data_IF_759166774635
#
_entry.id   IF_759166774635
#
_cell.length_a   1.000
_cell.length_b   1.000
_cell.length_c   1.000
_cell.angle_alpha   90.00
_cell.angle_beta   90.00
_cell.angle_gamma   90.00
#
_symmetry.space_group_name_H-M   'P 1'
#
loop_
_entity.id
_entity.type
_entity.pdbx_description
1 polymer ?
#
# COMPACT_ATOMS: atom_id res chain seq x y z
N UNK A 1 1.16 12.30 3.20
CA UNK A 1 2.57 11.97 4.25
C UNK A 1 2.28 11.99 5.42
N UNK A 2 1.50 12.23 6.36
CA UNK A 2 1.96 11.84 7.96
C UNK A 2 1.20 10.45 7.50
N UNK A 3 0.90 9.69 7.47
CA UNK A 3 0.59 8.26 7.41
C UNK A 3 2.25 7.44 6.87
N UNK A 4 2.58 8.09 6.06
CA UNK A 4 4.33 7.28 5.61
C UNK A 4 5.21 7.85 6.78
N UNK A 5 5.04 8.54 6.94
CA UNK A 5 5.82 9.00 9.07
C UNK A 5 5.15 7.86 9.50
N UNK A 6 4.11 7.42 9.90
CA UNK A 6 3.91 6.84 10.55
C UNK A 6 3.85 5.45 10.44
N UNK A 7 4.45 4.92 9.51
CA UNK A 7 5.12 3.36 8.84
C UNK A 7 6.54 3.09 9.19
N UNK A 8 7.56 4.91 9.13
CA UNK A 8 8.94 4.49 9.27
C UNK A 8 9.18 4.86 10.27
N UNK A 9 7.76 5.58 11.30
CA UNK A 9 8.18 5.55 12.79
C UNK A 9 7.63 4.14 13.77
N UNK A 10 6.33 3.57 13.09
CA UNK A 10 6.45 2.18 13.64
C UNK A 10 7.78 1.21 13.11
N UNK A 11 8.47 1.44 11.87
CA UNK A 11 9.77 0.63 11.66
C UNK A 11 11.11 0.87 12.47
N UNK A 12 10.42 2.36 13.17
CA UNK A 12 11.99 2.35 13.76
C UNK A 12 12.22 2.94 15.09
N UNK A 13 11.21 3.06 15.75
CA UNK A 13 10.91 2.67 17.39
C UNK A 13 10.64 1.27 17.99
N UNK A 14 10.90 1.23 19.27
CA UNK A 14 10.37 0.03 20.46
C UNK A 14 9.01 -0.05 19.81
N UNK A 15 9.08 -1.49 19.71
CA UNK A 15 6.99 -1.79 20.22
C UNK A 15 6.28 -1.56 20.97
N UNK A 16 6.88 -1.45 22.49
CA UNK A 16 6.51 -0.89 23.51
C UNK A 16 6.55 0.52 23.93
N UNK A 17 5.90 1.42 23.96
CA UNK A 17 4.46 1.95 23.87
C UNK A 17 4.58 2.26 22.33
N UNK A 18 5.27 2.35 21.47
CA UNK A 18 5.04 2.77 20.40
C UNK A 18 3.71 2.20 19.43
N UNK A 19 3.68 0.92 19.46
CA UNK A 19 2.67 0.46 18.58
C UNK A 19 1.13 1.08 19.39
N UNK A 20 0.36 1.04 20.49
CA UNK A 20 -0.91 0.95 20.49
C UNK A 20 -1.11 2.52 20.63
N UNK A 21 -0.10 3.61 20.67
CA UNK A 21 0.22 5.16 20.38
C UNK A 21 -0.28 5.45 18.76
N UNK A 22 0.35 4.44 17.90
CA UNK A 22 0.30 5.07 16.60
C UNK A 22 -1.23 4.51 15.89
N UNK A 23 -1.61 2.98 16.60
CA UNK A 23 -2.94 2.24 16.53
C UNK A 23 -4.01 3.58 16.97
N UNK A 24 -3.86 3.89 18.16
CA UNK A 24 -4.84 4.72 18.38
C UNK A 24 -4.66 6.13 17.50
N UNK A 25 -3.86 6.71 17.46
CA UNK A 25 -3.38 7.80 16.22
C UNK A 25 -4.13 7.63 14.64
N UNK A 26 -3.74 6.21 14.09
CA UNK A 26 -4.67 6.23 13.05
C UNK A 26 -6.06 5.82 13.30
N UNK A 27 -6.78 5.02 14.02
CA UNK A 27 -8.25 5.21 14.39
C UNK A 27 -8.77 6.58 14.89
N UNK A 28 -8.30 7.91 15.63
CA UNK A 28 -8.51 8.54 15.65
C UNK A 28 -8.61 9.65 14.11
N UNK A 29 -7.64 9.38 13.56
CA UNK A 29 -7.42 10.21 11.93
C UNK A 29 -8.87 9.44 11.02
N UNK A 30 -9.49 8.33 11.32
CA UNK A 30 -10.28 7.36 10.00
C UNK A 30 -11.19 8.02 10.29
N UNK A 31 -11.67 9.00 11.15
CA UNK A 31 -13.17 9.43 11.16
C UNK A 31 -12.98 10.81 10.30
N UNK A 32 -11.99 12.04 10.27
CA UNK A 32 -12.11 13.26 10.05
C UNK A 32 -11.57 12.82 8.00
N UNK A 33 -11.20 11.71 7.99
CA UNK A 33 -10.84 11.43 6.68
C UNK A 33 -11.62 10.80 5.42
N UNK A 34 -12.64 10.96 6.45
CA UNK A 34 -14.18 10.26 6.20
C UNK A 34 -14.67 8.65 5.89
N UNK A 35 -13.37 7.96 5.97
CA UNK A 35 -13.09 6.45 5.80
C UNK A 35 -14.22 5.43 6.79
N UNK A 36 -15.09 5.23 5.80
CA UNK A 36 -15.83 3.99 7.12
C UNK A 36 -15.11 2.99 7.27
N UNK A 37 -15.07 2.91 8.96
CA UNK A 37 -14.35 1.80 9.29
C UNK A 37 -14.40 0.24 9.12
N UNK A 38 -15.52 0.29 8.86
CA UNK A 38 -16.45 -1.08 7.99
C UNK A 38 -15.18 -1.31 6.99
N UNK A 39 -14.72 -0.14 5.83
CA UNK A 39 -14.46 -0.26 4.45
C UNK A 39 -12.70 -0.94 4.90
N UNK A 40 -12.35 -0.01 6.08
CA UNK A 40 -10.90 -0.94 6.62
C UNK A 40 -10.78 -2.01 6.61
N UNK A 41 -11.62 -1.98 8.01
CA UNK A 41 -11.67 -3.39 8.26
C UNK A 41 -11.74 -4.64 7.67
N UNK A 42 -12.37 -4.16 6.39
CA UNK A 42 -12.93 -5.37 5.25
C UNK A 42 -11.74 -5.49 4.60
N UNK A 43 -10.67 -4.56 4.22
CA UNK A 43 -9.76 -4.46 3.50
C UNK A 43 -8.26 -4.95 4.59
N UNK A 44 -8.62 -4.83 5.91
CA UNK A 44 -7.72 -5.22 6.47
C UNK A 44 -7.46 -6.29 6.80
N UNK A 45 -8.26 -7.43 6.41
CA UNK A 45 -8.91 -8.69 6.87
C UNK A 45 -7.50 -9.79 5.67
N UNK A 46 -6.98 -9.38 4.73
CA UNK A 46 -6.18 -9.76 3.95
C UNK A 46 -4.34 -10.01 4.67
N UNK A 47 -4.13 -8.72 5.12
CA UNK A 47 -2.91 -8.67 5.79
C UNK A 47 -3.14 -9.17 7.05
N UNK A 48 -4.19 -9.18 7.71
CA UNK A 48 -4.08 -10.04 9.29
C UNK A 48 -4.02 -11.16 9.13
N UNK A 49 -4.64 -11.91 8.04
CA UNK A 49 -4.71 -13.35 7.79
C UNK A 49 -2.64 -13.83 7.77
N UNK A 50 -2.60 -13.24 6.82
CA UNK A 50 -1.14 -13.45 6.65
C UNK A 50 -0.39 -13.23 7.68
N UNK A 51 -0.40 -11.86 8.42
CA UNK A 51 0.38 -11.71 9.83
C UNK A 51 -0.23 -12.66 11.04
N UNK A 52 -1.15 -13.55 11.43
CA UNK A 52 -1.47 -14.36 12.03
C UNK A 52 -0.42 -15.49 11.67
N UNK A 53 -0.90 -15.65 10.28
CA UNK A 53 0.16 -17.31 10.35
C UNK A 53 1.41 -17.19 10.41
N UNK A 54 2.39 -15.61 9.79
CA UNK A 54 3.47 -15.69 10.04
C UNK A 54 4.44 -15.57 11.59
N UNK A 55 2.53 -14.83 12.70
CA UNK A 55 3.34 -14.45 13.95
C UNK A 55 3.03 -15.94 14.78
N UNK A 56 2.08 -17.29 14.10
CA UNK A 56 2.02 -18.34 14.77
C UNK A 56 3.35 -19.31 14.35
N UNK A 57 4.00 -18.78 13.25
CA UNK A 57 4.85 -19.85 12.61
C UNK A 57 6.34 -18.95 13.63
N UNK A 58 6.27 -17.65 13.50
CA UNK A 58 7.52 -17.43 14.68
C UNK A 58 7.69 -18.26 16.31
N UNK A 59 6.97 -18.37 17.07
CA UNK A 59 6.21 -18.88 18.11
C UNK A 59 6.74 -20.24 18.36
N UNK A 60 6.71 -20.77 17.01
CA UNK A 60 7.47 -22.32 16.90
C UNK A 60 8.56 -22.61 16.78
N UNK A 61 9.62 -22.65 17.87
CA UNK A 61 11.26 -23.02 17.02
C UNK A 61 11.38 -24.48 17.40
N UNK A 62 11.97 -24.43 15.85
CA UNK A 62 12.68 -26.01 15.48
C UNK A 62 14.24 -25.94 16.10
N UNK A 63 14.55 -26.72 17.13
CA UNK A 63 15.95 -27.43 17.06
C UNK A 63 16.14 -28.28 16.63
N UNK A 64 17.24 -27.94 15.47
CA UNK A 64 17.22 -29.34 13.99
C UNK A 64 18.53 -29.79 14.96
N UNK A 65 19.24 -30.02 15.73
CA UNK A 65 20.27 -30.54 16.96
C UNK A 65 19.33 -31.47 17.36
N UNK A 66 18.26 -31.80 18.09
CA UNK A 66 17.50 -32.38 19.06
C UNK A 66 16.04 -32.83 18.88
N UNK A 67 15.71 -32.52 17.62
CA UNK A 67 14.59 -32.55 16.94
C UNK A 67 13.00 -32.33 18.47
N UNK A 68 13.30 -31.54 18.67
CA UNK A 68 12.48 -31.28 19.97
C UNK A 68 11.94 -29.70 19.44
N UNK A 69 10.75 -29.64 19.43
CA UNK A 69 9.44 -28.60 19.47
C UNK A 69 9.21 -28.36 20.36
N UNK A 70 9.71 -26.97 20.56
CA UNK A 70 10.09 -25.93 22.01
C UNK A 70 9.28 -24.66 21.97
N UNK A 71 8.38 -24.03 22.56
CA UNK A 71 8.03 -22.96 22.76
C UNK A 71 8.55 -22.17 23.85
N UNK A 72 9.43 -21.27 23.84
CA UNK A 72 9.87 -20.64 24.56
C UNK A 72 9.17 -19.37 24.62
N UNK A 73 8.81 -18.85 25.87
CA UNK A 73 7.69 -17.75 26.62
C UNK A 73 8.05 -16.67 25.58
N UNK A 74 9.71 -16.31 25.41
CA UNK A 74 10.61 -15.28 24.51
C UNK A 74 10.06 -15.45 23.02
N UNK A 75 9.48 -16.09 22.50
CA UNK A 75 8.92 -16.27 21.03
C UNK A 75 7.50 -15.76 21.40
N UNK A 76 6.85 -16.38 21.69
CA UNK A 76 5.58 -16.16 22.23
C UNK A 76 5.45 -14.20 22.21
N UNK A 77 6.26 -13.43 22.90
CA UNK A 77 6.04 -12.64 23.14
C UNK A 77 6.59 -11.51 22.02
N UNK A 78 7.66 -12.62 21.09
CA UNK A 78 8.26 -11.82 20.23
C UNK A 78 7.38 -11.93 18.66
N UNK A 79 6.34 -13.37 19.13
CA UNK A 79 5.62 -13.02 17.71
C UNK A 79 4.47 -12.00 17.97
N UNK A 80 4.01 -11.91 19.50
CA UNK A 80 2.98 -10.73 19.67
C UNK A 80 3.42 -9.80 19.16
N UNK A 81 4.40 -9.28 19.40
CA UNK A 81 5.26 -8.25 19.33
C UNK A 81 5.23 -7.73 17.73
N UNK A 82 5.75 -8.50 16.86
CA UNK A 82 5.87 -8.52 15.70
C UNK A 82 4.62 -8.40 14.81
N UNK A 83 3.89 -9.48 15.35
CA UNK A 83 2.19 -9.24 14.62
C UNK A 83 1.86 -7.77 14.93
N UNK A 84 1.87 -7.68 15.86
CA UNK A 84 1.00 -6.20 16.49
C UNK A 84 1.62 -5.04 15.47
N UNK A 85 2.66 -5.10 15.12
CA UNK A 85 3.79 -4.32 15.11
C UNK A 85 3.13 -4.12 13.30
N UNK A 86 2.75 -5.67 12.90
CA UNK A 86 3.03 -5.44 11.16
C UNK A 86 1.31 -5.22 10.94
N UNK A 87 0.41 -5.62 11.89
CA UNK A 87 -1.26 -5.04 11.86
C UNK A 87 -1.09 -3.44 11.77
N UNK A 88 -0.20 -2.70 12.47
CA UNK A 88 -0.35 -0.92 12.55
C UNK A 88 0.05 -0.89 11.78
N UNK A 89 1.08 -1.28 11.23
CA UNK A 89 2.08 -0.76 9.65
C UNK A 89 1.14 -0.74 8.51
N UNK A 90 0.26 -2.35 8.69
CA UNK A 90 -0.82 -2.50 7.36
C UNK A 90 -1.80 -1.24 7.34
N UNK A 91 -2.00 -0.97 8.63
CA UNK A 91 -3.34 -0.04 8.65
C UNK A 91 -3.02 1.28 8.44
N UNK A 92 -1.83 1.58 9.07
CA UNK A 92 -1.25 2.71 8.25
C UNK A 92 -0.90 3.32 6.45
N UNK A 93 -0.45 1.88 6.44
CA UNK A 93 -0.20 2.11 4.62
C UNK A 93 -1.63 1.82 3.98
N UNK A 94 -2.85 1.18 4.59
CA UNK A 94 -3.74 1.54 4.07
C UNK A 94 -5.03 2.37 4.05
N UNK A 95 -4.46 3.51 5.19
CA UNK A 95 -4.91 5.01 5.36
C UNK A 95 -4.32 5.53 4.55
N UNK A 96 -2.93 5.66 4.42
CA UNK A 96 -2.25 6.48 3.39
C UNK A 96 -2.27 6.34 1.91
N UNK A 97 -3.03 5.07 1.43
CA UNK A 97 -3.63 4.76 -0.16
C UNK A 97 -4.48 4.87 -0.23
N UNK A 98 -5.40 4.97 1.21
CA UNK A 98 -6.88 5.47 0.97
C UNK A 98 -7.13 6.96 0.52
N UNK A 99 -6.36 8.25 1.58
CA UNK A 99 -6.17 9.14 1.86
C UNK A 99 -5.52 9.70 0.41
N UNK A 100 -4.49 9.46 0.38
CA UNK A 100 -3.68 10.23 -0.40
C UNK A 100 -3.69 9.54 -2.16
N UNK A 101 -4.27 10.39 -2.76
CA UNK A 101 -3.78 10.40 -4.60
C UNK A 101 -2.87 10.33 -4.94
N UNK A 102 -2.98 9.67 -6.13
CA UNK A 102 -1.23 8.99 -6.80
C UNK A 102 -0.55 10.42 -6.82
N UNK A 103 -1.71 11.17 -7.81
CA UNK A 103 -1.28 12.69 -8.47
C UNK A 103 -0.49 13.12 -7.06
N UNK A 104 -0.99 13.25 -6.26
CA UNK A 104 0.10 13.76 -4.93
C UNK A 104 1.43 13.26 -4.49
N UNK A 105 1.41 11.66 -4.42
CA UNK A 105 2.65 11.11 -4.45
C UNK A 105 3.56 10.91 -5.66
N UNK A 106 3.03 11.56 -7.09
CA UNK A 106 4.41 12.03 -8.08
C UNK A 106 4.49 13.03 -7.68
N UNK A 107 3.99 14.63 -7.53
CA UNK A 107 4.62 15.74 -7.29
C UNK A 107 5.60 15.29 -6.02
N UNK A 108 5.46 14.65 -4.90
CA UNK A 108 6.68 14.66 -3.57
C UNK A 108 7.59 13.89 -4.49
N UNK A 109 7.52 12.45 -5.11
CA UNK A 109 8.97 11.97 -5.72
C UNK A 109 9.58 13.20 -6.37
N UNK A 110 9.10 14.51 -6.86
CA UNK A 110 9.36 15.26 -7.82
C UNK A 110 10.80 15.81 -6.92
N UNK A 111 9.57 16.57 -6.21
CA UNK A 111 10.72 17.39 -4.67
C UNK A 111 12.09 16.26 -4.45
N UNK A 112 11.69 15.00 -4.31
CA UNK A 112 12.81 14.29 -3.75
C UNK A 112 13.79 13.83 -4.49
N UNK A 113 13.81 14.42 -6.05
CA UNK A 113 14.73 14.24 -6.74
C UNK A 113 14.79 13.35 -7.94
N UNK A 114 13.52 12.82 -8.09
CA UNK A 114 13.66 12.04 -9.05
C UNK A 114 13.38 12.42 -10.31
N UNK A 115 13.85 11.71 -11.23
CA UNK A 115 13.68 12.73 -12.75
C UNK A 115 12.67 12.75 -13.28
N UNK A 116 12.27 14.12 -13.65
CA UNK A 116 10.84 14.34 -14.65
C UNK A 116 10.85 12.96 -15.66
N UNK A 117 11.67 12.12 -16.89
CA UNK A 117 10.49 11.46 -17.19
C UNK A 117 10.45 10.27 -16.67
N UNK A 118 11.05 9.65 -15.35
CA UNK A 118 10.73 8.70 -14.78
C UNK A 118 9.09 9.02 -13.96
N UNK A 119 8.74 10.29 -13.52
CA UNK A 119 7.25 10.59 -13.30
C UNK A 119 6.65 10.65 -14.32
N UNK A 120 6.79 10.90 -15.50
CA UNK A 120 6.07 11.21 -16.66
C UNK A 120 5.40 9.79 -17.07
N UNK A 121 6.77 8.45 -17.30
CA UNK A 121 6.37 7.39 -17.39
C UNK A 121 5.48 6.75 -16.72
N UNK A 122 5.41 6.98 -15.20
CA UNK A 122 4.78 6.71 -14.12
C UNK A 122 3.02 7.21 -13.89
N UNK A 123 3.08 8.14 -14.99
CA UNK A 123 1.80 9.33 -14.68
C UNK A 123 1.11 8.51 -16.05
N UNK A 124 1.65 8.36 -16.75
CA UNK A 124 1.26 7.67 -18.45
C UNK A 124 0.24 6.31 -17.93
N UNK A 125 1.61 5.48 -17.39
CA UNK A 125 1.41 3.83 -17.03
C UNK A 125 0.54 3.72 -15.80
N UNK A 126 0.26 4.61 -14.85
CA UNK A 126 -0.95 5.02 -14.14
C UNK A 126 -2.61 4.90 -14.98
N UNK A 127 -2.56 6.10 -15.96
CA UNK A 127 -3.85 6.42 -16.15
C UNK A 127 -3.83 5.05 -17.49
N UNK A 128 -3.23 4.53 -18.21
CA UNK A 128 -2.67 3.28 -19.35
C UNK A 128 -3.78 2.11 -17.96
N UNK A 129 -3.31 2.02 -16.96
CA UNK A 129 -4.00 0.73 -15.78
C UNK A 129 -5.74 0.93 -15.81
N UNK A 130 -6.48 2.15 -15.74
CA UNK A 130 -7.56 2.35 -16.03
C UNK A 130 -8.33 1.51 -17.37
N UNK A 131 -7.71 2.21 -18.27
CA UNK A 131 -8.40 1.85 -19.62
C UNK A 131 -8.07 0.67 -20.50
N UNK A 132 -6.95 -0.32 -19.62
CA UNK A 132 -6.70 -1.82 -19.37
C UNK A 132 -7.86 -2.48 -18.12
N UNK A 133 -8.34 -1.74 -17.37
CA UNK A 133 -9.24 -2.37 -16.55
C UNK A 133 -10.29 -2.31 -16.65
N UNK A 134 -10.94 -1.18 -17.30
CA UNK A 134 -12.37 -1.47 -18.47
C UNK A 134 -12.14 -1.96 -19.53
N UNK A 135 -11.70 -2.26 -20.12
CA UNK A 135 -10.78 -3.36 -21.48
C UNK A 135 -11.30 -4.65 -20.82
N UNK A 136 -10.63 -5.02 -19.58
CA UNK A 136 -10.46 -6.42 -19.19
C UNK A 136 -12.14 -6.87 -18.27
N UNK A 137 -12.81 -5.49 -17.69
CA UNK A 137 -14.10 -5.77 -17.39
C UNK A 137 -15.39 -6.40 -18.66
N UNK A 138 -14.99 -5.06 -19.09
CA UNK A 138 -16.07 -5.66 -20.76
C UNK A 138 -15.55 -7.19 -21.08
N UNK A 139 -14.28 -7.68 -21.36
CA UNK A 139 -13.70 -9.00 -22.19
C UNK A 139 -14.57 -9.57 -20.92
N UNK A 140 -14.45 -9.59 -19.64
CA UNK A 140 -14.69 -10.43 -18.70
C UNK A 140 -16.31 -10.78 -18.59
N UNK A 141 -16.99 -9.40 -18.63
CA UNK A 141 -18.32 -9.82 -18.95
C UNK A 141 -18.90 -10.79 -20.55
N UNK A 142 -17.84 -10.49 -21.46
CA UNK A 142 -18.42 -11.41 -22.45
C UNK A 142 -17.96 -12.68 -22.45
N UNK A 143 -16.64 -13.06 -21.28
CA UNK A 143 -16.83 -14.00 -21.19
C UNK A 143 -17.97 -14.98 -20.32
N UNK A 144 -17.93 -14.38 -19.21
CA UNK A 144 -19.22 -14.76 -18.22
C UNK A 144 -20.32 -15.38 -19.37
N UNK A 145 -20.83 -13.77 -20.20
CA UNK A 145 -22.29 -14.26 -21.13
C UNK A 145 -22.20 -15.48 -21.91
N UNK A 146 -20.80 -16.22 -22.20
CA UNK A 146 -20.27 -17.22 -23.01
C UNK A 146 -20.47 -18.26 -22.01
N UNK A 147 -20.78 -18.67 -21.14
CA UNK A 147 -20.48 -19.85 -19.84
C UNK A 147 -18.96 -19.82 -19.73
N UNK A 148 -18.15 -19.12 -19.56
CA UNK A 148 -16.47 -19.28 -19.58
C UNK A 148 -16.06 -19.25 -18.27
N UNK A 149 -16.83 -19.43 -17.49
CA UNK A 149 -16.23 -19.23 -16.04
C UNK A 149 -17.22 -20.35 -15.32
N UNK A 150 -17.98 -21.65 -16.29
CA UNK A 150 -19.20 -22.26 -15.43
C UNK A 150 -18.51 -23.81 -14.66
N UNK A 151 -17.04 -23.72 -15.11
CA UNK A 151 -15.94 -24.71 -14.60
C UNK A 151 -14.66 -24.43 -14.49
N UNK A 152 -14.07 -25.36 -13.72
CA UNK A 152 -12.38 -24.57 -13.36
C UNK A 152 -11.37 -24.62 -14.64
N UNK A 153 -11.95 -25.60 -14.94
CA UNK A 153 -10.99 -26.32 -16.41
C UNK A 153 -11.68 -24.60 -17.77
N UNK A 154 -12.67 -24.32 -17.74
CA UNK A 154 -13.16 -23.39 -18.49
C UNK A 154 -12.80 -21.69 -18.26
N UNK A 155 -12.24 -21.71 -16.73
CA UNK A 155 -12.25 -20.58 -16.13
C UNK A 155 -10.62 -20.17 -15.84
N UNK A 156 -10.00 -21.63 -16.30
CA UNK A 156 -8.69 -21.20 -16.37
C UNK A 156 -8.04 -20.76 -17.75
N UNK A 157 -9.08 -21.28 -18.77
CA UNK A 157 -9.15 -20.84 -20.11
C UNK A 157 -9.25 -19.56 -20.53
N UNK A 158 -10.90 -19.02 -19.82
CA UNK A 158 -11.11 -17.81 -20.37
C UNK A 158 -10.28 -16.53 -19.51
N UNK A 159 -9.26 -17.42 -18.16
CA UNK A 159 -8.29 -16.19 -17.69
C UNK A 159 -6.86 -16.39 -18.91
N UNK A 160 -6.39 -17.44 -19.20
CA UNK A 160 -5.72 -17.25 -20.82
C UNK A 160 -5.80 -16.22 -21.33
N UNK A 161 -7.16 -16.40 -22.31
CA UNK A 161 -7.42 -15.71 -23.04
C UNK A 161 -7.77 -14.13 -22.96
N UNK A 162 -8.08 -14.28 -21.91
CA UNK A 162 -8.46 -12.52 -21.15
C UNK A 162 -6.93 -11.43 -20.77
N UNK A 163 -6.32 -12.56 -20.23
CA UNK A 163 -4.65 -11.93 -20.21
C UNK A 163 -3.94 -11.88 -21.73
N UNK A 164 -4.17 -12.93 -22.46
CA UNK A 164 -3.23 -12.72 -24.07
C UNK A 164 -4.63 -11.27 -24.81
N UNK A 165 -5.41 -11.13 -24.53
CA UNK A 165 -5.82 -10.43 -24.60
C UNK A 165 -5.93 -8.85 -24.07
N UNK A 166 -5.51 -8.83 -22.82
CA UNK A 166 -5.13 -7.70 -22.27
C UNK A 166 -3.57 -7.18 -22.95
N UNK A 167 -2.53 -8.25 -23.29
CA UNK A 167 -1.47 -8.08 -23.24
C UNK A 167 -1.39 -7.40 -24.57
N UNK A 168 -2.49 -8.17 -25.71
CA UNK A 168 -2.41 -7.33 -26.73
C UNK A 168 -2.56 -6.22 -27.06
N UNK A 169 -3.77 -5.67 -26.66
CA UNK A 169 -4.75 -4.45 -26.32
C UNK A 169 -3.66 -3.55 -25.95
N UNK A 170 -2.79 -3.46 -24.76
CA UNK A 170 -1.14 -3.09 -24.06
C UNK A 170 -0.25 -2.63 -24.95
N UNK A 171 0.09 -3.68 -25.73
CA UNK A 171 1.09 -3.59 -26.81
C UNK A 171 0.39 -2.55 -27.77
N UNK A 172 -0.60 -2.67 -28.83
CA UNK A 172 -1.12 -2.27 -29.43
C UNK A 172 -1.47 -0.80 -28.85
N UNK A 173 -1.80 -0.02 -27.57
CA UNK A 173 -1.77 1.12 -27.25
C UNK A 173 -0.32 1.56 -26.66
N UNK A 174 0.66 1.24 -26.43
CA UNK A 174 2.07 1.82 -26.58
C UNK A 174 2.16 2.00 -28.03
N UNK A 175 2.40 1.38 -28.98
CA UNK A 175 2.63 1.87 -30.43
C UNK A 175 2.08 2.17 -30.73
N UNK A 176 0.66 3.15 -30.19
CA UNK A 176 -0.20 4.41 -30.85
C UNK A 176 -0.25 5.51 -30.13
N UNK A 177 0.31 5.53 -28.78
CA UNK A 177 0.87 6.27 -27.75
C UNK A 177 2.62 7.00 -28.26
N UNK A 178 3.22 6.01 -28.80
CA UNK A 178 4.65 5.99 -29.14
C UNK A 178 4.42 7.24 -30.68
N UNK A 179 3.48 6.37 -31.53
CA UNK A 179 3.21 7.52 -32.83
C UNK A 179 2.56 8.82 -32.82
N UNK A 180 1.97 8.96 -31.44
CA UNK A 180 0.87 9.65 -31.16
C UNK A 180 1.77 10.91 -30.74
N UNK A 181 3.02 10.61 -29.84
CA UNK A 181 4.40 11.30 -29.51
C UNK A 181 5.14 11.44 -30.75
N UNK A 182 5.48 11.11 -31.37
CA UNK A 182 6.28 11.65 -32.34
C UNK A 182 5.95 12.27 -33.30
N UNK A 183 4.83 12.08 -33.19
CA UNK A 183 3.97 13.18 -34.07
C UNK A 183 3.71 14.63 -33.61
N UNK A 184 4.18 14.68 -32.43
CA UNK A 184 3.94 16.03 -31.90
C UNK A 184 5.77 16.56 -31.20
N UNK A 185 6.64 15.70 -31.74
CA UNK A 185 7.90 16.41 -31.45
C UNK A 185 8.79 15.72 -29.94
N UNK A 186 8.11 14.51 -29.35
CA UNK A 186 7.80 13.41 -28.44
C UNK A 186 7.58 14.71 -27.13
N UNK A 187 6.93 15.81 -27.40
CA UNK A 187 5.95 16.31 -26.28
C UNK A 187 6.87 16.91 -25.55
N UNK A 188 7.36 18.37 -25.64
CA UNK A 188 7.93 19.04 -24.43
C UNK A 188 7.75 18.94 -23.08
N UNK A 189 8.32 18.51 -22.25
CA UNK A 189 7.57 17.97 -21.19
C UNK A 189 6.76 19.49 -20.43
N UNK A 190 5.65 19.40 -20.58
CA UNK A 190 4.38 20.20 -20.24
C UNK A 190 4.93 20.17 -18.73
N UNK A 191 5.02 21.64 -18.32
CA UNK A 191 5.36 22.05 -16.83
C UNK A 191 3.54 21.89 -16.31
N UNK A 192 3.46 20.72 -15.58
CA UNK A 192 2.00 20.78 -15.15
C UNK A 192 2.37 21.68 -13.45
N UNK A 193 1.68 22.93 -13.85
CA UNK A 193 1.67 23.34 -12.49
C UNK A 193 1.19 22.77 -11.40
N UNK A 194 0.93 21.85 -11.08
CA UNK A 194 1.21 21.64 -9.70
C UNK A 194 0.84 22.53 -8.13
N UNK A 195 -0.30 23.14 -8.10
CA UNK A 195 -0.70 24.14 -7.50
C UNK A 195 -1.01 22.97 -5.75
N UNK A 196 0.45 22.51 -5.28
CA UNK A 196 0.02 22.03 -4.25
C UNK A 196 -0.17 23.30 -2.91
N UNK A 197 -1.21 23.29 -2.43
CA UNK A 197 -1.56 24.21 -1.72
C UNK A 197 -1.59 23.50 -0.35
N UNK A 198 0.05 23.85 0.61
CA UNK A 198 0.28 23.55 1.41
C UNK A 198 -0.53 23.78 2.78
N UNK A 199 -1.34 22.95 3.55
CA UNK A 199 -1.95 23.59 4.54
C UNK A 199 -1.14 22.96 5.68
N UNK A 200 -0.57 24.33 6.30
CA UNK A 200 0.66 24.47 7.30
C UNK A 200 -0.38 23.64 8.67
N UNK A 201 -1.62 24.28 8.92
CA UNK A 201 -1.93 23.47 10.59
C UNK A 201 -1.91 22.25 9.96
N UNK A 202 -2.10 21.46 8.63
CA UNK A 202 -2.16 20.08 8.86
C UNK A 202 -0.84 19.69 8.99
N UNK A 203 0.40 20.11 8.39
CA UNK A 203 1.96 19.73 8.95
C UNK A 203 2.02 20.01 10.20
N UNK A 204 1.69 21.04 11.02
CA UNK A 204 1.97 21.41 12.55
C UNK A 204 1.24 20.52 13.55
N UNK A 205 0.19 19.65 12.13
CA UNK A 205 -0.65 18.62 13.50
C UNK A 205 0.23 17.26 13.30
N UNK A 206 0.42 17.44 12.25
CA UNK A 206 1.64 15.80 12.19
C UNK A 206 2.91 15.89 12.50
N UNK A 207 3.18 17.34 13.02
CA UNK A 207 4.55 17.12 13.74
C UNK A 207 4.62 17.28 15.27
N UNK A 208 3.36 17.61 15.29
CA UNK A 208 2.74 17.31 16.85
C UNK A 208 2.70 16.21 17.63
N UNK A 209 1.96 15.48 16.67
CA UNK A 209 1.75 14.15 16.99
C UNK A 209 2.69 12.99 17.19
N UNK A 210 4.02 13.71 16.28
CA UNK A 210 4.92 12.40 15.71
C UNK A 210 5.66 13.14 16.54
N UNK A 211 6.07 14.15 17.22
CA UNK A 211 6.93 14.70 18.55
C UNK A 211 6.08 14.32 19.70
N UNK A 212 5.15 13.97 19.77
CA UNK A 212 4.24 13.66 20.90
C UNK A 212 4.56 11.82 21.37
N UNK A 213 4.36 11.24 20.21
CA UNK A 213 4.87 9.91 20.37
C UNK A 213 6.42 9.18 20.34
N UNK A 214 7.32 10.66 19.71
CA UNK A 214 8.24 10.29 19.80
C UNK A 214 8.67 10.00 21.37
N UNK A 215 8.59 11.46 22.20
CA UNK A 215 8.42 11.99 23.49
C UNK A 215 7.79 11.13 24.21
N UNK A 216 6.88 10.38 24.48
CA UNK A 216 5.86 9.47 25.16
C UNK A 216 7.19 8.59 24.96
N UNK A 217 8.01 7.59 23.63
CA UNK A 217 8.60 6.40 23.53
C UNK A 217 9.36 6.41 24.38
N UNK A 218 10.01 8.22 24.11
CA UNK A 218 11.89 7.82 24.43
C UNK A 218 11.79 8.25 26.20
N UNK A 219 10.95 8.44 26.43
CA UNK A 219 10.88 8.83 28.20
C UNK A 219 10.39 7.43 28.97
N UNK A 220 9.77 6.68 28.22
CA UNK A 220 9.34 4.85 29.05
C UNK A 220 10.94 4.45 28.46
N UNK A 221 11.24 4.49 27.70
CA UNK A 221 12.60 3.88 27.26
C UNK A 221 14.12 4.02 28.09
N UNK A 222 13.50 5.17 29.32
CA UNK A 222 14.55 5.54 29.96
C UNK A 222 14.45 5.53 31.60
N UNK A 223 13.24 4.46 31.49
CA UNK A 223 12.80 3.86 33.04
C UNK A 223 12.94 2.56 32.86
N UNK A 224 13.96 2.00 33.25
CA UNK A 224 13.82 0.37 33.57
C UNK A 224 12.59 -0.24 34.35
#
# INVERSE_FOLDING_TARGET
MLYGGVTVLALALPPWPTIPLLLSVCLATSKPAGIRLGHLLRCARGPATFILIAAASTVISVDLNNWQLSVPEENVVHGATLGARAITASIAMLMFASTTPITTVMGSLRRLGVPGPCIDVVTVMYRLVFVLLESISVIRQAQISRLGYSTARRTLNSAGLLTAAALTRAWSQASRLEIGLAGRDFGISMPTLEDSIVNWRFIGACALTFSAVVGASLLEGILP
#
